data_IF_126558507024
#
_entry.id   IF_126558507024
#
_cell.length_a   1.000
_cell.length_b   1.000
_cell.length_c   1.000
_cell.angle_alpha   90.00
_cell.angle_beta   90.00
_cell.angle_gamma   90.00
#
_symmetry.space_group_name_H-M   'P 1'
#
loop_
_entity.id
_entity.type
_entity.pdbx_description
1 polymer ?
#
# COMPACT_ATOMS: atom_id res chain seq x y z
N UNK A 1 32.60 -44.89 22.45
CA UNK A 1 31.69 -44.69 21.64
C UNK A 1 30.64 -43.83 21.97
N UNK A 2 29.90 -43.73 23.21
CA UNK A 2 28.80 -42.97 23.31
C UNK A 2 28.84 -40.71 23.27
N UNK A 3 30.30 -40.83 23.41
CA UNK A 3 30.59 -39.67 23.10
C UNK A 3 30.64 -38.86 21.75
N UNK A 4 30.79 -39.37 20.27
CA UNK A 4 30.66 -38.82 19.38
C UNK A 4 29.61 -38.70 18.70
N UNK A 5 28.35 -39.98 18.79
CA UNK A 5 27.38 -40.09 18.71
C UNK A 5 26.41 -38.72 19.23
N UNK A 6 26.47 -38.55 20.92
CA UNK A 6 26.15 -36.96 21.46
C UNK A 6 26.32 -35.57 20.65
N UNK A 7 27.62 -35.70 20.37
CA UNK A 7 27.97 -34.43 19.65
C UNK A 7 27.74 -34.42 18.16
N UNK A 8 26.83 -35.24 17.31
CA UNK A 8 26.48 -35.47 15.91
C UNK A 8 25.24 -35.09 15.86
N UNK A 9 24.32 -35.24 17.11
CA UNK A 9 23.23 -35.32 16.95
C UNK A 9 23.07 -33.80 16.96
N UNK A 10 23.53 -33.16 18.14
CA UNK A 10 23.70 -31.97 18.89
C UNK A 10 23.53 -30.94 18.06
N UNK A 11 24.83 -31.47 16.80
CA UNK A 11 25.13 -30.39 15.59
C UNK A 11 23.76 -30.49 14.65
N UNK A 12 23.67 -31.55 14.45
CA UNK A 12 22.31 -31.72 13.52
C UNK A 12 21.10 -30.70 13.89
N UNK A 13 20.95 -30.83 15.17
CA UNK A 13 19.79 -29.76 15.53
C UNK A 13 20.01 -28.06 15.52
N UNK A 14 21.29 -28.29 15.62
CA UNK A 14 21.78 -26.62 15.64
C UNK A 14 21.74 -26.16 14.15
N UNK A 15 22.14 -26.81 13.42
CA UNK A 15 21.92 -26.62 11.44
C UNK A 15 20.28 -26.65 11.56
N UNK A 16 19.65 -27.63 11.75
CA UNK A 16 18.21 -27.27 11.54
C UNK A 16 17.09 -26.13 12.50
N UNK A 17 17.65 -25.71 13.41
CA UNK A 17 17.45 -24.23 14.00
C UNK A 17 17.41 -22.90 13.45
N UNK A 18 18.55 -23.24 12.77
CA UNK A 18 19.42 -21.86 11.72
C UNK A 18 18.56 -21.95 10.56
N UNK A 19 17.75 -23.43 10.19
CA UNK A 19 17.19 -22.87 8.86
C UNK A 19 15.07 -22.41 8.58
N UNK A 20 15.03 -21.85 10.24
CA UNK A 20 14.09 -21.60 10.30
C UNK A 20 13.10 -20.26 10.73
N UNK A 21 14.41 -19.27 10.35
CA UNK A 21 14.39 -18.00 10.46
C UNK A 21 14.47 -17.00 9.64
N UNK A 22 14.12 -17.11 8.47
CA UNK A 22 13.77 -16.31 7.28
C UNK A 22 12.54 -15.50 7.66
N UNK A 23 12.23 -15.12 8.61
CA UNK A 23 10.58 -14.13 8.96
C UNK A 23 11.04 -13.01 7.72
N UNK A 24 10.39 -13.43 6.71
CA UNK A 24 10.09 -12.69 6.03
C UNK A 24 9.03 -11.75 7.07
N UNK A 25 9.46 -10.52 6.96
CA UNK A 25 8.58 -9.12 7.56
C UNK A 25 7.29 -9.24 6.63
N UNK A 26 6.22 -9.95 6.85
CA UNK A 26 5.14 -9.67 6.44
C UNK A 26 4.53 -8.51 6.40
N UNK A 27 4.56 -7.99 5.39
CA UNK A 27 3.56 -6.33 5.30
C UNK A 27 2.26 -6.56 6.52
N UNK A 28 2.17 -5.65 7.20
CA UNK A 28 1.15 -5.94 8.22
C UNK A 28 -0.11 -5.17 7.66
N UNK A 29 -0.16 -4.20 6.56
CA UNK A 29 -1.12 -3.95 5.72
C UNK A 29 -1.38 -4.60 5.02
N UNK A 30 -2.40 -4.96 4.04
CA UNK A 30 -2.84 -5.62 3.27
C UNK A 30 -3.01 -4.58 2.07
N UNK A 31 -3.70 -5.18 0.78
CA UNK A 31 -4.41 -4.19 -0.42
C UNK A 31 -5.38 -3.13 -0.19
N UNK A 32 -6.09 -3.15 0.80
CA UNK A 32 -7.42 -2.76 1.16
C UNK A 32 -7.18 -1.53 2.12
N UNK A 33 -6.05 -1.93 2.90
CA UNK A 33 -5.72 -0.73 4.09
C UNK A 33 -5.31 0.11 3.24
N UNK A 34 -4.05 -0.37 2.07
CA UNK A 34 -3.58 0.55 1.59
C UNK A 34 -4.54 1.79 0.34
N UNK A 35 -5.28 0.60 0.14
CA UNK A 35 -6.02 1.81 -0.58
C UNK A 35 -7.04 2.70 0.12
N UNK A 36 -7.51 2.39 1.51
CA UNK A 36 -8.03 3.41 2.35
C UNK A 36 -7.16 4.16 3.01
N UNK A 37 -5.72 4.21 3.13
CA UNK A 37 -4.83 5.24 2.98
C UNK A 37 -4.65 6.13 1.53
N UNK A 38 -5.02 5.57 0.58
CA UNK A 38 -5.01 6.09 -0.73
C UNK A 38 -6.34 7.17 -0.92
N UNK A 39 -7.64 6.42 -0.67
CA UNK A 39 -8.84 7.19 -0.66
C UNK A 39 -9.32 7.68 -0.10
N UNK A 40 -8.78 7.76 1.19
CA UNK A 40 -9.68 7.86 2.39
C UNK A 40 -8.48 8.68 3.74
N UNK A 41 -7.20 9.01 2.97
CA UNK A 41 -6.36 9.66 3.49
C UNK A 41 -7.16 10.87 4.97
N UNK A 42 -7.60 11.36 4.58
CA UNK A 42 -8.22 12.32 5.69
C UNK A 42 -9.06 11.93 6.87
N UNK A 43 -9.73 10.86 6.59
CA UNK A 43 -10.53 9.93 7.65
C UNK A 43 -9.75 9.55 8.59
N UNK A 44 -8.47 8.35 8.01
CA UNK A 44 -7.45 7.97 8.56
C UNK A 44 -6.67 8.65 9.48
N UNK A 45 -5.86 9.66 9.00
CA UNK A 45 -5.71 11.29 9.95
C UNK A 45 -6.14 11.66 10.77
N UNK A 46 -7.58 11.77 10.72
CA UNK A 46 -8.08 11.94 11.26
C UNK A 46 -8.48 11.01 12.56
N UNK A 47 -8.99 9.96 12.73
CA UNK A 47 -9.29 8.85 13.52
C UNK A 47 -8.09 8.33 14.39
N UNK A 48 -6.59 8.39 14.19
CA UNK A 48 -5.29 8.11 14.39
C UNK A 48 -4.54 9.29 15.14
N UNK A 49 -5.04 10.19 14.60
CA UNK A 49 -4.40 11.57 15.61
C UNK A 49 -5.70 11.97 16.54
N UNK A 50 -6.88 11.49 15.89
CA UNK A 50 -7.74 11.13 17.41
C UNK A 50 -7.60 10.45 18.53
N UNK A 51 -7.07 9.05 17.94
CA UNK A 51 -7.00 8.19 19.49
C UNK A 51 -6.03 8.44 19.73
N UNK A 52 -4.74 8.65 19.04
CA UNK A 52 -3.21 9.21 19.51
C UNK A 52 -3.53 9.97 20.98
N UNK A 53 -4.23 11.19 20.67
CA UNK A 53 -4.56 12.39 21.42
C UNK A 53 -5.21 11.98 22.81
N UNK A 54 -6.04 10.60 22.49
CA UNK A 54 -7.34 10.40 23.67
C UNK A 54 -6.47 9.42 24.11
N UNK A 55 -5.55 8.67 23.81
CA UNK A 55 -4.16 7.34 24.47
C UNK A 55 -3.12 8.18 25.02
N UNK A 56 -2.60 9.61 24.77
CA UNK A 56 -1.22 10.00 25.09
C UNK A 56 -1.08 10.04 26.50
N UNK A 57 -1.67 10.16 27.39
CA UNK A 57 -1.70 9.80 28.59
C UNK A 57 -2.26 8.23 29.51
N UNK A 58 -2.86 7.54 28.52
CA UNK A 58 -3.10 6.53 29.16
C UNK A 58 -1.80 5.62 29.80
N UNK A 59 -1.79 5.04 30.61
CA UNK A 59 -0.17 3.76 31.12
C UNK A 59 0.20 3.10 29.84
N UNK A 60 -1.09 2.82 28.81
CA UNK A 60 -0.67 1.60 28.29
C UNK A 60 -1.03 2.63 26.28
N UNK A 61 -0.25 3.44 26.12
CA UNK A 61 -0.69 4.48 25.01
C UNK A 61 -0.92 3.32 24.00
N UNK A 62 -0.21 2.36 23.46
CA UNK A 62 -0.23 1.82 22.59
C UNK A 62 -1.63 1.00 22.49
N UNK A 63 -1.93 -0.13 23.34
CA UNK A 63 -2.96 -0.76 24.14
C UNK A 63 -4.03 -0.15 23.74
N UNK A 64 -4.16 1.12 24.21
CA UNK A 64 -4.87 2.29 24.46
C UNK A 64 -5.52 2.44 22.44
N UNK A 65 -4.26 3.04 21.54
CA UNK A 65 -4.72 3.25 20.95
C UNK A 65 -5.35 2.52 19.69
N UNK A 66 -4.76 1.27 19.77
CA UNK A 66 -5.59 0.31 19.23
C UNK A 66 -6.54 0.00 19.31
N UNK A 67 -7.28 -0.14 19.99
CA UNK A 67 -8.40 -0.24 21.04
C UNK A 67 -9.44 0.98 20.46
N UNK A 68 -8.66 2.26 20.23
CA UNK A 68 -9.75 3.53 19.76
C UNK A 68 -9.95 3.55 18.43
N UNK A 69 -8.20 3.21 17.78
CA UNK A 69 -8.32 3.51 16.12
C UNK A 69 -9.05 2.49 15.77
N UNK A 70 -9.53 1.03 16.10
CA UNK A 70 -10.60 0.09 15.81
C UNK A 70 -11.69 0.22 15.64
N UNK A 71 -12.07 1.10 16.62
CA UNK A 71 -13.88 1.59 16.44
C UNK A 71 -13.74 2.78 15.55
N UNK A 72 -12.88 3.74 15.20
CA UNK A 72 -12.74 4.52 14.17
C UNK A 72 -12.02 4.18 12.53
N UNK A 73 -11.98 3.52 12.65
CA UNK A 73 -11.44 2.45 11.17
C UNK A 73 -11.60 1.29 11.78
N UNK A 74 -12.61 0.80 11.29
CA UNK A 74 -13.00 -0.70 11.35
C UNK A 74 -13.04 -1.40 10.26
N UNK A 75 -12.92 -1.12 9.13
CA UNK A 75 -12.14 -1.56 7.97
C UNK A 75 -10.79 -1.97 7.52
N UNK A 76 -9.66 -1.45 8.59
CA UNK A 76 -8.53 -1.33 8.89
C UNK A 76 -8.13 -2.67 9.78
N UNK A 77 -6.92 -3.28 8.70
CA UNK A 77 -6.56 -4.91 9.76
C UNK A 77 -5.77 -3.98 10.58
N UNK A 78 -6.14 -5.28 11.27
CA UNK A 78 -5.54 -4.83 13.19
C UNK A 78 -3.75 -4.90 13.26
N UNK A 79 -3.20 -5.53 12.08
CA UNK A 79 -1.51 -5.25 11.80
C UNK A 79 -1.57 -3.88 11.59
N UNK A 80 -1.78 -3.57 10.53
CA UNK A 80 -1.96 -1.83 10.32
C UNK A 80 -2.52 -0.73 10.78
N UNK A 81 -3.34 -1.42 11.83
CA UNK A 81 -3.56 -0.60 13.12
C UNK A 81 -2.33 -0.40 14.07
N UNK A 82 -1.34 -1.89 13.95
CA UNK A 82 -0.59 -1.89 15.32
C UNK A 82 0.67 -0.87 14.33
N UNK A 83 1.22 -0.47 13.16
CA UNK A 83 1.66 0.18 12.69
C UNK A 83 1.69 1.69 13.10
N UNK A 84 0.44 1.90 12.78
CA UNK A 84 0.49 3.31 13.63
C UNK A 84 0.48 3.38 14.89
N UNK A 85 0.42 2.99 15.26
CA UNK A 85 0.80 2.13 17.40
C UNK A 85 1.84 2.38 17.46
N UNK A 86 2.81 1.75 16.65
CA UNK A 86 4.28 1.93 16.30
C UNK A 86 4.68 3.35 16.15
N UNK A 87 4.05 3.73 15.10
CA UNK A 87 4.57 4.88 14.68
C UNK A 87 4.72 6.40 15.98
N UNK A 88 3.35 6.11 16.79
CA UNK A 88 2.79 6.91 17.53
C UNK A 88 3.12 6.92 18.95
N UNK A 89 4.04 5.73 19.22
CA UNK A 89 4.59 5.48 20.23
C UNK A 89 6.47 5.97 19.71
N UNK A 90 7.00 5.97 18.80
CA UNK A 90 8.04 6.57 17.81
C UNK A 90 7.75 8.28 18.44
N UNK A 91 6.86 8.46 18.01
CA UNK A 91 6.73 9.98 18.02
C UNK A 91 6.59 10.58 19.45
N UNK A 92 6.10 9.50 20.38
CA UNK A 92 5.87 10.19 21.63
C UNK A 92 7.29 10.06 22.23
N UNK A 93 7.86 8.95 21.72
CA UNK A 93 9.48 9.07 22.39
C UNK A 93 10.56 10.10 21.36
N UNK A 94 10.06 10.00 20.61
CA UNK A 94 11.57 10.89 20.15
C UNK A 94 11.20 12.34 19.48
N UNK A 95 9.66 12.85 19.03
CA UNK A 95 9.07 14.12 19.03
C UNK A 95 8.25 14.39 19.36
N UNK A 96 7.77 14.23 20.36
CA UNK A 96 7.08 14.84 21.50
C UNK A 96 6.89 16.40 21.77
N UNK A 97 8.32 17.08 22.03
CA UNK A 97 8.17 17.76 22.61
C UNK A 97 8.53 18.85 21.31
N UNK A 98 8.87 18.69 19.89
CA UNK A 98 8.91 19.30 18.83
C UNK A 98 7.67 19.82 18.55
N UNK A 99 6.95 18.46 18.85
CA UNK A 99 5.72 18.54 18.17
C UNK A 99 4.57 19.10 19.03
N UNK A 100 4.86 19.41 20.60
CA UNK A 100 4.02 19.95 21.21
C UNK A 100 4.14 20.92 21.05
N UNK A 101 5.74 21.74 21.03
CA UNK A 101 5.85 23.35 21.56
C UNK A 101 6.40 24.04 20.26
N UNK A 102 6.94 22.95 19.14
CA UNK A 102 7.35 23.97 17.71
C UNK A 102 6.30 23.96 17.05
N UNK A 103 6.64 24.14 15.51
CA UNK A 103 6.05 24.36 14.33
C UNK A 103 5.54 22.89 13.97
N UNK A 104 4.30 23.23 12.71
CA UNK A 104 4.20 21.98 12.29
C UNK A 104 5.60 21.54 11.39
N UNK A 105 5.67 22.34 10.48
CA UNK A 105 7.10 21.89 9.63
C UNK A 105 8.41 21.18 10.53
N UNK A 106 8.33 21.46 11.74
CA UNK A 106 9.42 21.10 12.85
C UNK A 106 8.88 19.71 13.27
N UNK A 107 8.31 19.59 13.12
CA UNK A 107 6.95 18.28 14.03
C UNK A 107 7.63 17.32 12.75
N UNK A 108 6.96 17.43 11.62
CA UNK A 108 6.73 16.77 10.22
C UNK A 108 8.15 16.15 10.20
N UNK A 109 9.00 16.92 9.75
CA UNK A 109 10.60 16.75 9.75
C UNK A 109 11.27 15.76 10.58
N UNK A 110 10.99 16.17 11.54
CA UNK A 110 10.99 15.17 13.15
C UNK A 110 10.71 13.61 13.01
N UNK A 111 9.33 13.48 12.64
CA UNK A 111 8.42 12.39 12.62
C UNK A 111 9.22 11.57 10.99
N UNK A 112 9.40 12.18 9.87
CA UNK A 112 9.92 12.01 9.03
C UNK A 112 11.32 11.23 9.38
N UNK A 113 12.00 11.85 10.01
CA UNK A 113 13.24 11.46 10.08
C UNK A 113 14.02 10.25 11.02
N UNK A 114 12.57 10.21 11.81
CA UNK A 114 12.72 9.25 12.88
C UNK A 114 11.91 8.10 13.19
N UNK A 115 11.15 8.23 12.43
CA UNK A 115 9.84 7.24 12.78
C UNK A 115 9.32 6.58 11.18
N UNK A 116 9.32 7.64 10.24
CA UNK A 116 8.67 7.33 9.09
C UNK A 116 9.25 5.63 8.19
N UNK A 117 10.24 5.36 7.95
CA UNK A 117 11.20 4.71 7.73
C UNK A 117 10.91 3.41 8.43
N UNK A 118 10.80 3.07 9.75
CA UNK A 118 10.05 1.75 10.66
C UNK A 118 8.80 1.51 10.24
N UNK A 119 7.69 2.57 10.33
CA UNK A 119 6.19 2.89 9.47
C UNK A 119 6.10 1.91 8.07
N UNK A 120 6.82 2.83 7.52
CA UNK A 120 6.90 2.28 5.93
C UNK A 120 7.64 0.60 5.82
N UNK A 121 8.63 0.01 6.71
CA UNK A 121 9.19 -0.50 6.72
C UNK A 121 7.84 -2.03 7.40
N UNK A 122 7.14 -1.81 8.46
CA UNK A 122 5.45 -2.08 9.28
C UNK A 122 4.75 -2.63 8.25
N UNK A 123 4.05 -1.46 7.77
CA UNK A 123 3.07 -1.78 6.89
C UNK A 123 3.48 -2.16 5.07
N UNK A 124 4.65 -2.35 4.76
CA UNK A 124 4.95 -2.91 3.79
C UNK A 124 4.93 -2.11 2.36
N UNK A 125 5.25 -0.55 3.03
CA UNK A 125 5.17 0.76 1.66
C UNK A 125 6.65 0.83 1.31
N UNK A 126 6.56 0.27 -0.11
CA UNK A 126 7.58 0.22 -1.26
C UNK A 126 7.47 0.78 -2.16
N UNK A 127 8.34 1.56 -3.00
CA UNK A 127 8.68 2.09 -4.35
C UNK A 127 9.35 0.82 -5.20
N UNK A 128 8.40 0.07 -5.82
CA UNK A 128 9.40 -0.85 -6.37
C UNK A 128 10.01 -1.00 -7.67
N UNK A 129 8.84 -0.66 -8.35
CA UNK A 129 9.34 0.62 -10.34
C UNK A 129 10.04 1.47 -10.22
N UNK A 130 10.50 2.51 -8.98
CA UNK A 130 11.17 3.76 -8.63
C UNK A 130 10.50 4.92 -10.08
N UNK A 131 8.78 4.37 -10.04
CA UNK A 131 8.25 6.33 -10.53
C UNK A 131 7.81 6.93 -9.56
N UNK A 132 8.15 7.18 -8.28
CA UNK A 132 8.44 8.09 -7.65
C UNK A 132 7.05 7.97 -6.96
N UNK A 133 6.20 7.41 -7.11
CA UNK A 133 5.07 6.17 -6.45
C UNK A 133 5.32 5.24 -5.65
N UNK A 134 4.83 4.78 -4.46
CA UNK A 134 4.90 3.59 -3.70
C UNK A 134 3.43 2.94 -3.92
N UNK A 135 3.40 1.80 -3.75
CA UNK A 135 2.76 1.18 -3.31
C UNK A 135 1.05 1.43 -2.64
N UNK A 136 0.85 2.98 -2.01
CA UNK A 136 -0.44 3.40 -1.60
C UNK A 136 -0.80 4.43 -2.95
N UNK A 137 -2.05 4.38 -3.51
CA UNK A 137 -2.23 4.18 -4.61
C UNK A 137 -1.70 4.33 -5.82
N UNK A 138 -0.73 3.74 -5.84
CA UNK A 138 -0.16 2.94 -7.48
C UNK A 138 -1.05 1.50 -7.27
N UNK A 139 -1.63 1.55 -8.59
CA UNK A 139 -2.05 0.68 -9.24
C UNK A 139 -1.77 -0.84 -9.65
N UNK A 140 -0.33 -0.80 -10.30
CA UNK A 140 0.41 -1.56 -10.29
C UNK A 140 2.16 -1.00 -9.68
N UNK A 141 2.83 -1.41 -8.29
CA UNK A 141 4.02 -1.04 -8.43
C UNK A 141 5.31 -1.90 -8.76
N UNK A 142 4.80 -2.48 -9.58
CA UNK A 142 5.56 -3.19 -10.84
C UNK A 142 5.87 -2.50 -12.10
N UNK A 143 5.08 -1.88 -12.05
CA UNK A 143 4.84 -1.03 -13.92
C UNK A 143 4.89 0.96 -14.05
N UNK A 144 6.29 1.38 -14.10
CA UNK A 144 6.89 2.40 -13.70
C UNK A 144 5.80 3.25 -15.17
N UNK A 145 4.95 2.90 -15.53
CA UNK A 145 3.59 3.64 -16.60
C UNK A 145 2.37 3.51 -16.04
N UNK A 146 2.06 3.00 -14.85
CA UNK A 146 0.83 3.10 -14.39
C UNK A 146 1.14 3.40 -13.03
N UNK A 147 1.01 4.64 -12.66
CA UNK A 147 1.10 5.50 -11.50
C UNK A 147 -0.13 6.33 -11.93
N UNK A 148 -0.69 7.25 -10.36
CA UNK A 148 -1.18 8.75 -10.24
C UNK A 148 -0.88 9.56 -11.38
N UNK A 149 -1.83 9.68 -12.05
CA UNK A 149 -1.28 10.83 -13.11
C UNK A 149 -0.78 10.15 -14.42
N UNK A 150 -0.33 9.51 -14.47
CA UNK A 150 0.68 9.19 -15.25
C UNK A 150 -0.34 9.25 -17.06
N UNK A 151 0.59 9.09 -18.32
CA UNK A 151 -0.38 9.31 -19.70
C UNK A 151 -0.43 7.81 -20.00
N UNK A 152 -1.67 7.59 -20.72
CA UNK A 152 -2.06 6.37 -21.41
C UNK A 152 -1.44 5.50 -22.25
N UNK A 153 -1.19 4.50 -22.23
CA UNK A 153 0.29 3.77 -23.33
C UNK A 153 -0.43 2.90 -24.05
N UNK A 154 -1.90 2.84 -24.97
CA UNK A 154 -3.18 2.24 -25.19
C UNK A 154 -2.61 0.41 -25.25
N UNK A 155 -2.61 0.60 -23.84
CA UNK A 155 -2.33 -0.99 -23.77
C UNK A 155 -3.47 -1.88 -23.05
N UNK A 156 -4.68 -0.83 -22.76
CA UNK A 156 -5.63 -1.54 -22.72
C UNK A 156 -5.91 -1.46 -20.65
N UNK A 157 -5.30 -0.91 -19.56
CA UNK A 157 -4.74 -0.74 -18.79
C UNK A 157 -5.00 0.69 -17.80
N UNK A 158 -5.78 1.20 -16.97
CA UNK A 158 -5.40 2.05 -16.15
C UNK A 158 -4.53 2.53 -16.06
N UNK A 159 -3.58 3.37 -16.52
CA UNK A 159 -2.02 4.02 -16.54
C UNK A 159 -2.25 5.21 -15.28
N UNK A 160 -3.26 5.62 -15.26
CA UNK A 160 -3.53 7.22 -14.41
C UNK A 160 -4.08 6.76 -12.77
N UNK A 161 -4.30 5.55 -12.33
CA UNK A 161 -4.95 5.14 -11.26
C UNK A 161 -6.27 5.48 -11.06
N UNK A 162 -7.10 6.39 -12.04
CA UNK A 162 -8.23 6.55 -11.56
C UNK A 162 -9.44 6.34 -11.48
N UNK A 163 -9.55 4.65 -11.73
CA UNK A 163 -10.31 3.87 -11.50
C UNK A 163 -11.58 3.71 -12.83
N UNK A 164 -10.61 4.91 -13.72
CA UNK A 164 -11.79 4.93 -14.93
C UNK A 164 -10.98 4.69 -16.19
N UNK A 165 -11.17 3.76 -17.28
CA UNK A 165 -10.36 3.73 -18.81
C UNK A 165 -10.77 4.79 -19.43
N UNK A 166 -9.87 5.48 -19.97
CA UNK A 166 -10.11 6.50 -20.90
C UNK A 166 -9.37 6.62 -22.35
N UNK A 167 -9.86 7.41 -23.51
CA UNK A 167 -9.46 6.73 -24.44
C UNK A 167 -7.88 6.57 -25.14
N UNK A 168 -7.30 7.00 -24.12
CA UNK A 168 -5.55 6.71 -24.49
C UNK A 168 -5.31 5.64 -23.63
N UNK A 169 -6.01 5.18 -22.90
CA UNK A 169 -5.64 4.26 -21.92
C UNK A 169 -6.13 2.87 -22.86
N UNK A 170 -7.24 3.06 -23.71
CA UNK A 170 -7.78 1.90 -24.01
C UNK A 170 -6.58 1.10 -24.83
N UNK A 171 -6.39 -0.23 -24.92
CA UNK A 171 -5.74 -0.87 -26.24
C UNK A 171 -6.38 -0.40 -27.20
N UNK A 172 -5.64 0.18 -28.39
CA UNK A 172 -5.16 0.48 -29.98
C UNK A 172 -5.71 -0.99 -30.81
N UNK A 173 -6.89 -1.59 -30.21
CA UNK A 173 -6.49 -2.74 -30.90
C UNK A 173 -6.82 -3.30 -32.28
N UNK A 174 -6.47 -1.81 -32.75
CA UNK A 174 -6.96 -1.63 -34.21
C UNK A 174 -8.52 -2.17 -34.71
N UNK A 175 -9.19 -1.21 -34.23
CA UNK A 175 -10.60 -1.13 -33.89
C UNK A 175 -10.60 -2.69 -35.18
N UNK A 176 -11.10 -3.93 -34.43
CA UNK A 176 -11.32 -4.99 -34.84
C UNK A 176 -12.88 -5.44 -35.11
N UNK A 177 -13.40 -4.46 -34.97
CA UNK A 177 -14.82 -4.10 -35.39
C UNK A 177 -15.09 -2.56 -35.98
N UNK A 178 -13.80 -2.24 -36.65
CA UNK A 178 -13.61 -0.95 -37.86
C UNK A 178 -13.95 -2.29 -39.23
N UNK A 179 -14.96 -2.53 -39.32
CA UNK A 179 -15.34 -3.57 -40.59
C UNK A 179 -15.66 -2.37 -41.77
N UNK A 180 -15.82 -1.55 -41.54
CA UNK A 180 -15.87 -0.47 -42.82
C UNK A 180 -14.23 0.26 -43.45
N UNK A 181 -13.36 -0.34 -42.48
CA UNK A 181 -12.23 0.45 -42.55
C UNK A 181 -11.65 1.73 -42.72
N UNK A 182 -12.80 2.43 -41.88
CA UNK A 182 -12.80 3.84 -42.24
C UNK A 182 -11.98 4.62 -41.09
N UNK A 183 -11.50 4.00 -39.87
CA UNK A 183 -10.81 4.67 -38.34
C UNK A 183 -11.89 4.46 -37.60
N UNK A 184 -13.08 4.51 -37.93
CA UNK A 184 -13.93 4.81 -36.45
C UNK A 184 -14.64 3.22 -35.89
N UNK A 185 -15.17 3.22 -34.96
CA UNK A 185 -15.90 2.00 -34.81
C UNK A 185 -17.60 3.21 -34.59
N UNK A 186 -18.53 2.64 -35.54
CA UNK A 186 -19.85 3.71 -35.91
C UNK A 186 -20.91 2.90 -36.56
N UNK A 187 -21.67 3.87 -37.01
CA UNK A 187 -22.92 3.26 -37.53
C UNK A 187 -23.11 2.15 -39.02
N UNK A 188 -21.26 3.26 -40.19
CA UNK A 188 -20.90 2.04 -41.44
C UNK A 188 -20.86 0.61 -40.54
N UNK A 189 -20.10 0.22 -39.25
CA UNK A 189 -19.50 -1.19 -38.91
C UNK A 189 -20.77 -1.72 -38.76
N UNK A 190 -21.29 -1.50 -38.03
CA UNK A 190 -22.91 -1.90 -37.42
C UNK A 190 -23.69 -2.26 -38.54
N UNK A 191 -23.42 -1.69 -39.73
CA UNK A 191 -24.04 -1.80 -41.23
C UNK A 191 -23.07 -3.01 -41.59
N UNK A 192 -22.27 -3.03 -41.55
CA UNK A 192 -20.99 -4.42 -42.49
C UNK A 192 -21.47 -5.23 -41.28
N UNK A 193 -21.57 -5.50 -39.72
CA UNK A 193 -21.99 -6.47 -39.21
C UNK A 193 -23.20 -7.33 -39.15
N UNK A 194 -24.00 -6.30 -39.38
CA UNK A 194 -25.83 -6.29 -40.14
C UNK A 194 -26.06 -7.17 -41.08
N UNK A 195 -25.15 -6.93 -41.87
CA UNK A 195 -25.31 -7.33 -43.23
C UNK A 195 -24.34 -8.81 -43.18
N UNK A 196 -23.58 -9.22 -42.53
CA UNK A 196 -23.36 -10.80 -42.33
C UNK A 196 -24.43 -11.79 -41.52
N UNK A 197 -25.67 -11.56 -41.30
CA UNK A 197 -26.31 -12.16 -40.76
C UNK A 197 -27.75 -11.89 -41.72
N UNK A 198 -27.25 -11.10 -42.54
CA UNK A 198 -28.44 -11.43 -43.98
C UNK A 198 -30.02 -11.01 -43.47
N UNK A 199 -29.77 -9.18 -43.64
CA UNK A 199 -30.72 -8.49 -44.71
C UNK A 199 -30.46 -7.69 -45.18
#
# INVERSE_FOLDING_TARGET
>A
MYSMLSLFLQRSMVLCALMYSAFAIQAQCDEYDLMLLCDSATQVDIATSSAGLDCAFDPDPAGCFTTEATILLPTMSAGCIDCFAQQANCVLDNCATICAFGSTAACDACIYDNCQLAFEDCAGIVDNDNDTHNNICDCDDNNPLQHPGAAGTNEGIDNNCNGLMEVSEIADLGCPTDLSGDGIVGAADLVVFLGLFGC
#
